data_IF_426796321014
#
_entry.id   IF_426796321014
#
_cell.length_a   1.000
_cell.length_b   1.000
_cell.length_c   1.000
_cell.angle_alpha   90.00
_cell.angle_beta   90.00
_cell.angle_gamma   90.00
#
_symmetry.space_group_name_H-M   'P 1'
#
loop_
_entity.id
_entity.type
_entity.pdbx_description
1 polymer ?
#
# COMPACT_ATOMS: atom_id res chain seq x y z
N UNK A 1 -44.27 -15.85 20.78
CA UNK A 1 -42.69 -15.75 20.39
C UNK A 1 -42.76 -15.34 18.92
N UNK A 2 -41.65 -14.95 18.73
CA UNK A 2 -41.19 -14.07 16.95
C UNK A 2 -40.52 -14.58 16.92
N UNK A 3 -40.36 -15.78 15.62
CA UNK A 3 -39.14 -16.13 15.25
C UNK A 3 -38.15 -15.08 14.23
N UNK A 4 -37.44 -14.04 15.48
CA UNK A 4 -35.73 -13.92 14.49
C UNK A 4 -36.24 -13.06 13.33
N UNK A 5 -36.36 -11.56 13.23
CA UNK A 5 -36.02 -10.75 12.50
C UNK A 5 -34.83 -10.33 12.37
N UNK A 6 -33.81 -11.35 11.58
CA UNK A 6 -32.41 -11.09 11.36
C UNK A 6 -32.40 -9.91 10.63
N UNK A 7 -32.15 -8.85 11.05
CA UNK A 7 -31.64 -7.28 10.36
C UNK A 7 -30.46 -7.79 9.66
N UNK A 8 -30.77 -7.93 8.63
CA UNK A 8 -29.64 -8.09 7.47
C UNK A 8 -28.62 -6.41 7.48
N UNK A 9 -27.82 -6.52 7.04
CA UNK A 9 -26.46 -5.40 7.02
C UNK A 9 -27.53 -4.59 6.02
N UNK A 10 -27.51 -3.47 6.38
CA UNK A 10 -27.71 -1.82 6.08
C UNK A 10 -26.74 -1.39 5.16
N UNK A 11 -26.98 -1.08 4.03
CA UNK A 11 -26.11 -0.18 3.46
C UNK A 11 -26.94 0.94 3.00
N UNK A 12 -25.81 2.38 3.30
CA UNK A 12 -26.03 3.91 3.21
C UNK A 12 -25.10 4.25 2.75
N UNK A 13 -25.21 5.36 1.82
CA UNK A 13 -24.11 6.03 1.38
C UNK A 13 -24.10 7.72 2.20
N UNK A 14 -22.72 7.31 3.00
CA UNK A 14 -22.38 8.13 4.11
C UNK A 14 -21.46 9.22 3.43
N UNK A 15 -21.12 9.31 2.24
CA UNK A 15 -19.82 10.48 1.74
C UNK A 15 -20.32 10.08 0.09
N UNK A 16 -20.18 11.35 -0.53
CA UNK A 16 -19.75 11.76 -2.01
C UNK A 16 -18.91 12.74 -2.27
N UNK A 17 -17.96 12.62 -3.10
CA UNK A 17 -16.65 13.64 -3.27
C UNK A 17 -16.60 13.30 -4.76
N UNK A 18 -15.85 14.64 -5.25
CA UNK A 18 -15.60 14.70 -6.38
C UNK A 18 -13.72 14.75 -6.08
N UNK A 19 -12.95 13.65 -6.96
CA UNK A 19 -11.71 13.50 -7.23
C UNK A 19 -11.03 14.90 -7.42
N UNK A 20 -10.01 15.49 -6.94
CA UNK A 20 -9.11 16.58 -7.55
C UNK A 20 -8.87 16.35 -9.25
N UNK A 21 -9.32 17.36 -10.30
CA UNK A 21 -8.82 17.22 -11.06
C UNK A 21 -7.41 17.11 -12.20
N UNK A 22 -6.47 17.36 -10.87
CA UNK A 22 -4.91 17.37 -11.22
C UNK A 22 -4.95 15.68 -11.09
N UNK A 23 -5.60 14.40 -10.64
CA UNK A 23 -5.26 13.13 -10.38
C UNK A 23 -5.55 12.58 -11.78
N UNK A 24 -4.58 12.30 -12.06
CA UNK A 24 -4.29 10.94 -13.60
C UNK A 24 -5.68 9.59 -13.00
N UNK A 25 -6.18 9.01 -13.76
CA UNK A 25 -7.79 8.39 -13.61
C UNK A 25 -7.20 6.72 -12.70
N UNK A 26 -7.50 6.68 -11.76
CA UNK A 26 -7.29 5.32 -11.07
C UNK A 26 -7.59 4.34 -11.06
N UNK A 27 -6.81 3.84 -10.92
CA UNK A 27 -6.71 2.38 -11.22
C UNK A 27 -6.95 1.05 -10.32
N UNK A 28 -6.35 1.69 -9.07
CA UNK A 28 -6.64 0.65 -7.95
C UNK A 28 -7.01 1.74 -6.68
N UNK A 29 -7.66 1.05 -5.68
CA UNK A 29 -8.11 1.61 -4.50
C UNK A 29 -7.99 0.51 -3.35
N UNK A 30 -7.55 0.75 -1.84
CA UNK A 30 -7.71 0.02 -1.19
C UNK A 30 -7.63 0.39 0.12
N UNK A 31 -8.93 -0.02 1.47
CA UNK A 31 -9.75 0.78 2.37
C UNK A 31 -8.26 -0.09 3.47
N UNK A 32 -8.43 0.64 4.40
CA UNK A 32 -7.88 0.73 5.77
C UNK A 32 -8.79 1.09 7.14
N UNK A 33 -8.66 0.25 7.79
CA UNK A 33 -9.25 0.98 9.62
C UNK A 33 -10.72 1.37 9.57
N UNK A 34 -11.43 1.14 8.56
CA UNK A 34 -12.66 1.57 8.20
C UNK A 34 -13.00 3.04 8.06
N UNK A 35 -11.46 3.84 7.95
CA UNK A 35 -12.02 5.03 7.80
C UNK A 35 -10.90 5.59 7.05
N UNK A 36 -10.10 5.02 6.34
CA UNK A 36 -9.06 5.67 4.83
C UNK A 36 -9.06 4.49 4.07
N UNK A 37 -9.19 4.93 2.85
CA UNK A 37 -8.79 4.83 1.54
C UNK A 37 -7.51 5.36 0.74
N UNK A 38 -6.72 4.58 0.47
CA UNK A 38 -5.59 4.95 -0.41
C UNK A 38 -5.97 4.06 -1.85
N UNK A 39 -5.99 5.49 -2.72
CA UNK A 39 -6.21 5.37 -4.37
C UNK A 39 -4.66 5.55 -4.72
N UNK A 40 -4.64 5.14 -6.04
CA UNK A 40 -3.33 5.16 -7.01
C UNK A 40 -3.61 6.08 -8.07
N UNK A 41 -2.54 7.00 -8.60
CA UNK A 41 -3.21 8.04 -9.66
C UNK A 41 -1.78 7.92 -10.18
N UNK A 42 -1.54 7.19 -11.50
CA UNK A 42 0.12 7.00 -11.80
C UNK A 42 0.84 6.39 -11.28
N UNK A 43 1.85 7.22 -10.89
CA UNK A 43 3.30 6.53 -9.95
C UNK A 43 2.90 7.13 -8.32
N UNK A 44 2.20 8.08 -8.20
CA UNK A 44 1.56 8.85 -6.53
C UNK A 44 0.45 7.93 -5.83
N UNK A 45 0.50 7.58 -4.95
CA UNK A 45 -0.18 7.26 -3.60
C UNK A 45 -1.18 8.11 -3.19
N UNK A 46 -2.33 8.30 -2.98
CA UNK A 46 -2.78 9.14 -2.22
C UNK A 46 -3.85 8.53 -0.86
N UNK A 47 -3.38 9.03 -0.34
CA UNK A 47 -4.04 8.86 1.26
C UNK A 47 -5.58 9.51 1.33
N UNK A 48 -6.64 9.17 1.01
CA UNK A 48 -8.13 9.79 1.89
C UNK A 48 -8.59 9.57 3.18
N UNK A 49 -9.24 10.28 3.77
CA UNK A 49 -10.67 9.91 4.58
C UNK A 49 -11.57 9.17 3.77
N UNK A 50 -12.45 8.31 4.21
CA UNK A 50 -13.86 7.94 3.72
C UNK A 50 -15.12 9.20 3.42
N UNK A 51 -14.64 10.76 3.95
CA UNK A 51 -15.12 11.56 3.67
C UNK A 51 -14.54 12.56 2.80
N UNK A 52 -13.48 12.10 2.00
CA UNK A 52 -12.73 13.07 0.91
C UNK A 52 -11.74 13.91 1.23
N UNK A 53 -11.32 14.40 2.52
CA UNK A 53 -10.22 14.66 2.36
C UNK A 53 -8.71 14.02 2.61
N UNK A 54 -8.23 14.85 1.53
CA UNK A 54 -6.36 13.98 1.26
C UNK A 54 -5.81 14.46 2.50
N UNK A 55 -5.23 13.18 3.05
CA UNK A 55 -4.41 13.47 4.31
C UNK A 55 -2.73 13.50 3.87
N UNK A 56 -2.71 12.77 2.38
CA UNK A 56 -1.04 12.51 2.00
C UNK A 56 -1.43 12.27 0.60
N UNK A 57 -0.15 12.87 0.13
CA UNK A 57 -0.03 12.08 -1.42
C UNK A 57 1.50 12.19 -1.54
N UNK A 58 1.88 10.44 -2.06
CA UNK A 58 3.39 10.09 -2.10
C UNK A 58 4.02 10.12 -3.30
N UNK A 59 4.84 10.45 -4.14
CA UNK A 59 5.50 10.18 -5.08
C UNK A 59 6.85 9.96 -5.10
N UNK A 60 6.99 8.77 -4.46
CA UNK A 60 7.71 7.90 -4.11
C UNK A 60 8.57 7.06 -5.22
N UNK A 61 7.72 7.06 -6.25
CA UNK A 61 7.60 6.19 -7.49
C UNK A 61 8.08 6.77 -8.36
N UNK A 62 8.73 6.54 -9.45
CA UNK A 62 9.28 7.89 -10.67
C UNK A 62 8.29 7.25 -12.08
N UNK A 63 7.65 5.93 -11.57
CA UNK A 63 6.84 5.31 -13.17
C UNK A 63 5.46 4.67 -12.30
N UNK A 64 4.60 4.20 -13.12
CA UNK A 64 3.15 4.24 -12.55
C UNK A 64 3.21 2.85 -11.89
N UNK A 65 2.27 3.32 -10.39
CA UNK A 65 2.37 1.82 -9.52
C UNK A 65 1.66 1.05 -9.97
N UNK A 66 1.96 -0.13 -10.11
CA UNK A 66 0.99 -1.33 -10.53
C UNK A 66 0.25 -2.29 -9.58
N UNK A 67 0.98 -2.54 -8.28
CA UNK A 67 -0.23 -3.36 -7.06
C UNK A 67 -0.01 -2.27 -5.66
N UNK A 68 -0.52 -2.82 -4.99
CA UNK A 68 -0.74 -2.04 -3.55
C UNK A 68 -1.05 -3.02 -2.66
N UNK A 69 -0.62 -3.73 -1.92
CA UNK A 69 -0.81 -4.19 -0.62
C UNK A 69 -1.08 -3.30 0.99
N UNK A 70 -1.95 -3.79 1.52
CA UNK A 70 -2.49 -2.95 2.42
C UNK A 70 -2.22 -4.20 3.80
N UNK A 71 -1.80 -4.11 4.98
CA UNK A 71 -1.67 -4.75 6.03
C UNK A 71 -2.20 -3.68 7.24
N UNK A 72 -2.38 -4.29 8.80
CA UNK A 72 -2.81 -3.83 9.67
C UNK A 72 -1.72 -2.70 10.07
N UNK A 73 -0.49 -2.79 9.47
CA UNK A 73 1.07 -2.32 10.19
C UNK A 73 1.74 -1.37 8.63
N UNK A 74 1.38 -1.64 7.97
CA UNK A 74 1.84 -1.19 6.74
C UNK A 74 1.06 -0.95 5.04
N UNK A 75 1.39 -0.32 4.47
CA UNK A 75 1.19 -0.01 2.95
C UNK A 75 2.59 -0.37 2.09
N UNK A 76 2.33 -1.44 1.04
CA UNK A 76 2.92 -1.92 0.04
C UNK A 76 3.00 -1.35 -1.34
N UNK A 77 3.48 -0.51 -1.86
CA UNK A 77 3.53 -0.22 -3.25
C UNK A 77 4.52 -1.07 -4.15
N UNK A 78 4.04 -1.67 -5.53
CA UNK A 78 5.00 -1.53 -6.51
C UNK A 78 4.78 -1.10 -7.75
N UNK A 79 6.10 -0.96 -8.73
CA UNK A 79 6.24 -0.25 -9.67
C UNK A 79 6.86 -0.69 -10.81
N UNK A 80 6.64 0.03 -11.78
CA UNK A 80 7.35 0.30 -13.64
C UNK A 80 9.14 0.53 -12.88
N UNK A 81 9.26 1.12 -11.82
CA UNK A 81 10.51 1.54 -11.48
C UNK A 81 11.08 0.40 -11.22
N UNK A 82 11.38 -0.63 -10.67
CA UNK A 82 11.31 -1.91 -10.53
C UNK A 82 12.03 -1.79 -8.81
N UNK A 83 10.99 -0.42 -8.51
CA UNK A 83 11.16 -0.98 -6.81
C UNK A 83 9.44 -1.26 -6.11
N UNK A 84 9.52 -1.57 -5.09
CA UNK A 84 8.84 -1.75 -3.78
C UNK A 84 8.80 -0.89 -3.12
N UNK A 85 8.07 -0.13 -2.51
CA UNK A 85 7.84 1.29 -1.35
C UNK A 85 6.92 0.83 -0.45
N UNK A 86 7.84 0.61 0.91
CA UNK A 86 6.86 0.53 2.03
C UNK A 86 7.16 1.51 2.97
N UNK A 87 5.74 2.07 3.43
CA UNK A 87 5.27 2.65 4.30
C UNK A 87 4.78 1.99 5.59
N UNK A 88 4.44 2.68 6.51
CA UNK A 88 4.20 2.20 7.76
C UNK A 88 3.02 3.19 8.54
N UNK A 89 2.15 2.45 8.82
CA UNK A 89 1.11 3.71 9.83
C UNK A 89 1.72 3.68 11.29
N UNK A 90 1.69 5.29 11.57
CA UNK A 90 1.77 5.66 13.28
C UNK A 90 0.95 5.02 13.73
N UNK A 91 1.60 4.78 14.93
CA UNK A 91 0.49 3.78 15.70
C UNK A 91 -0.15 4.49 16.97
N UNK A 92 0.39 6.03 17.11
CA UNK A 92 0.08 6.68 18.45
C UNK A 92 -0.64 7.75 17.59
N UNK A 93 -1.37 8.09 16.50
CA UNK A 93 -2.23 8.93 16.18
C UNK A 93 -3.60 9.22 16.02
N UNK A 94 -4.28 10.35 16.46
CA UNK A 94 -5.60 10.48 16.36
C UNK A 94 -6.40 10.21 15.05
N UNK A 95 -5.34 10.57 14.06
CA UNK A 95 -6.13 10.23 12.79
C UNK A 95 -4.60 9.09 12.23
N UNK A 96 -4.98 8.18 10.98
CA UNK A 96 -3.93 7.40 10.10
C UNK A 96 -3.05 8.60 9.65
N UNK A 97 -1.92 8.36 9.93
CA UNK A 97 -0.98 9.12 9.50
C UNK A 97 0.48 7.76 8.71
N UNK A 98 0.81 7.97 7.41
CA UNK A 98 0.94 7.11 6.94
C UNK A 98 2.63 7.62 6.23
N UNK A 99 3.88 7.27 6.98
CA UNK A 99 5.28 7.55 6.95
C UNK A 99 5.76 6.59 5.56
N UNK A 100 6.40 7.25 4.66
CA UNK A 100 7.45 6.58 3.71
C UNK A 100 8.50 6.52 5.03
N UNK A 101 9.22 4.68 4.34
CA UNK A 101 9.88 4.04 5.26
C UNK A 101 11.24 3.84 4.49
N UNK A 102 11.38 2.96 3.53
CA UNK A 102 12.24 2.29 2.63
C UNK A 102 11.51 1.70 1.42
N UNK A 103 12.68 1.57 0.54
CA UNK A 103 12.34 1.10 -1.09
C UNK A 103 13.10 -0.38 -1.04
N UNK A 104 12.83 -1.47 -2.00
CA UNK A 104 13.61 -2.41 -2.06
C UNK A 104 13.65 -2.19 -3.51
N UNK A 105 14.48 -2.57 -4.02
CA UNK A 105 14.64 -2.69 -5.57
C UNK A 105 14.84 -4.25 -6.16
N UNK A 106 14.30 -3.77 -7.29
CA UNK A 106 14.21 -5.54 -8.44
C UNK A 106 15.98 -5.73 -8.93
N UNK A 107 15.98 -6.46 -10.06
CA UNK A 107 16.85 -6.59 -10.48
C UNK A 107 17.52 -5.58 -12.00
N UNK A 108 18.11 -5.55 -12.16
CA UNK A 108 18.59 -4.73 -13.80
C UNK A 108 17.96 -3.87 -14.34
N UNK A 109 17.74 -2.78 -14.34
CA UNK A 109 16.69 -1.96 -15.56
C UNK A 109 17.11 -2.80 -17.09
N UNK A 110 18.44 -3.49 -17.61
CA UNK A 110 18.60 -3.83 -18.64
C UNK A 110 17.72 -5.07 -18.78
N UNK A 111 17.14 -5.65 -17.63
CA UNK A 111 16.37 -7.02 -17.91
C UNK A 111 14.84 -7.10 -17.33
N UNK A 112 14.68 -6.23 -16.49
CA UNK A 112 13.60 -5.89 -15.53
C UNK A 112 12.72 -5.00 -16.70
N UNK A 113 11.54 -5.22 -16.35
CA UNK A 113 10.29 -4.34 -16.51
C UNK A 113 9.49 -3.44 -15.87
N UNK A 114 10.08 -4.15 -14.54
CA UNK A 114 9.55 -4.02 -12.77
C UNK A 114 8.44 -4.89 -12.48
N UNK A 115 8.10 -4.20 -11.43
CA UNK A 115 7.03 -4.68 -10.53
C UNK A 115 5.79 -5.01 -10.75
N UNK A 116 4.88 -6.07 -10.70
CA UNK A 116 3.54 -5.91 -11.45
C UNK A 116 2.58 -6.35 -10.48
N UNK A 117 2.87 -7.26 -9.01
CA UNK A 117 2.15 -7.47 -8.28
C UNK A 117 3.33 -7.32 -7.00
N UNK A 118 2.23 -7.27 -5.80
CA UNK A 118 2.95 -7.22 -4.63
C UNK A 118 1.88 -7.87 -3.89
N UNK A 119 2.66 -8.90 -3.02
CA UNK A 119 1.46 -9.20 -2.18
C UNK A 119 2.68 -8.97 -0.40
N UNK A 120 2.02 -9.29 1.00
CA UNK A 120 2.52 -9.33 2.03
C UNK A 120 1.54 -9.77 3.23
N UNK A 121 2.46 -10.33 4.50
CA UNK A 121 1.90 -10.37 5.71
C UNK A 121 2.90 -9.51 6.16
N UNK A 122 2.65 -9.74 7.92
CA UNK A 122 3.25 -9.25 9.07
C UNK A 122 4.77 -9.80 8.83
N UNK A 123 5.44 -10.32 8.28
CA UNK A 123 6.92 -10.90 8.54
C UNK A 123 7.29 -10.89 7.01
N UNK A 124 6.81 -10.53 5.96
CA UNK A 124 7.36 -11.20 4.54
C UNK A 124 6.46 -10.22 3.31
N UNK A 125 7.54 -10.02 2.32
CA UNK A 125 6.92 -9.15 1.00
C UNK A 125 7.23 -10.08 0.03
N UNK A 126 6.44 -10.39 -0.37
CA UNK A 126 6.89 -10.99 -2.17
C UNK A 126 6.15 -10.09 -3.03
N UNK A 127 6.94 -10.14 -4.68
CA UNK A 127 6.30 -9.78 -5.63
C UNK A 127 6.96 -9.91 -6.75
N UNK A 128 5.91 -9.87 -7.74
CA UNK A 128 6.45 -10.41 -9.28
C UNK A 128 6.80 -9.56 -10.25
N UNK A 129 8.56 -9.36 -10.43
CA UNK A 129 9.32 -8.38 -11.34
C UNK A 129 8.85 -9.42 -13.16
N UNK A 130 8.75 -8.57 -13.74
CA UNK A 130 7.84 -8.34 -15.14
C UNK A 130 9.51 -8.65 -15.86
N UNK A 131 9.82 -9.38 -16.84
CA UNK A 131 11.04 -9.29 -17.79
C UNK A 131 10.91 -9.37 -18.68
N UNK A 132 11.85 -7.90 -19.78
CA UNK A 132 11.70 -7.95 -21.21
C UNK A 132 11.86 -9.08 -22.07
N UNK A 133 12.02 -10.14 -22.08
CA UNK A 133 11.67 -11.51 -22.52
C UNK A 133 10.36 -12.36 -22.17
N UNK A 134 9.64 -11.29 -21.25
CA UNK A 134 8.31 -11.99 -21.74
C UNK A 134 8.14 -13.35 -20.33
N UNK A 135 8.99 -13.60 -19.58
CA UNK A 135 9.32 -14.05 -18.23
C UNK A 135 9.05 -12.90 -17.19
N UNK A 136 8.95 -13.78 -15.75
CA UNK A 136 8.64 -13.72 -14.54
C UNK A 136 9.86 -13.98 -13.47
N UNK A 137 10.16 -13.05 -12.53
CA UNK A 137 10.40 -13.78 -11.07
C UNK A 137 10.17 -13.22 -10.10
N UNK A 138 9.96 -14.19 -9.36
CA UNK A 138 8.87 -13.95 -7.63
C UNK A 138 10.32 -13.86 -7.08
N UNK A 139 10.08 -12.94 -6.44
CA UNK A 139 11.40 -11.88 -5.51
C UNK A 139 10.26 -12.08 -4.21
N UNK A 140 10.84 -12.80 -2.83
CA UNK A 140 10.58 -12.39 -1.46
C UNK A 140 11.66 -11.79 -0.87
N UNK A 141 11.08 -10.80 0.57
CA UNK A 141 11.79 -10.60 1.43
C UNK A 141 11.34 -10.86 2.43
N UNK A 142 11.86 -10.62 3.58
CA UNK A 142 11.51 -10.76 5.12
C UNK A 142 11.92 -9.52 5.75
N UNK A 143 11.11 -9.03 7.20
CA UNK A 143 11.57 -7.78 8.17
C UNK A 143 12.59 -8.73 9.21
N UNK A 144 13.96 -8.51 9.02
CA UNK A 144 14.79 -8.57 10.16
C UNK A 144 14.00 -7.99 11.27
N UNK A 145 14.04 -8.68 12.36
CA UNK A 145 13.56 -8.04 13.62
C UNK A 145 15.05 -7.97 14.14
N UNK A 146 15.82 -6.87 14.28
CA UNK A 146 17.22 -6.31 15.20
C UNK A 146 16.04 -6.48 16.66
N UNK A 147 16.33 -7.18 17.46
CA UNK A 147 16.70 -7.37 18.86
C UNK A 147 17.31 -6.29 19.35
N UNK A 148 17.32 -5.02 19.80
CA UNK A 148 18.07 -4.34 20.40
C UNK A 148 18.99 -4.62 21.15
N UNK A 149 20.66 -4.16 21.43
CA UNK A 149 21.34 -5.28 22.05
C UNK A 149 20.95 -4.49 23.24
N UNK A 150 20.38 -5.10 24.32
CA UNK A 150 19.99 -5.00 25.63
C UNK A 150 21.16 -4.78 26.63
N UNK A 151 21.45 -4.03 26.72
CA UNK A 151 22.21 -2.96 28.17
C UNK A 151 23.17 -4.22 28.72
N UNK A 152 24.79 -4.40 28.34
CA UNK A 152 25.52 -4.78 29.27
C UNK A 152 25.86 -3.65 30.20
N UNK A 153 25.18 -3.31 31.61
CA UNK A 153 25.70 -2.72 32.57
C UNK A 153 26.91 -3.73 33.06
N UNK A 154 28.14 -3.98 32.72
CA UNK A 154 29.09 -4.55 33.39
C UNK A 154 30.05 -3.07 34.31
#
# INVERSE_FOLDING_TARGET
MDPGLRAGPQVQQIASFVLPDTMMSTHLMKGHGSKVLLLVSGSELVLFTIHGLQLAAFQDHQKPITSVCVDQSRVITSSFDLSLRVYMWKKDNQFPVLKSCYHLLGGSHRWASGFTQVESDSVSIAGVEARSAGTSVLRSYYFQVQRGRGDRVG
#
